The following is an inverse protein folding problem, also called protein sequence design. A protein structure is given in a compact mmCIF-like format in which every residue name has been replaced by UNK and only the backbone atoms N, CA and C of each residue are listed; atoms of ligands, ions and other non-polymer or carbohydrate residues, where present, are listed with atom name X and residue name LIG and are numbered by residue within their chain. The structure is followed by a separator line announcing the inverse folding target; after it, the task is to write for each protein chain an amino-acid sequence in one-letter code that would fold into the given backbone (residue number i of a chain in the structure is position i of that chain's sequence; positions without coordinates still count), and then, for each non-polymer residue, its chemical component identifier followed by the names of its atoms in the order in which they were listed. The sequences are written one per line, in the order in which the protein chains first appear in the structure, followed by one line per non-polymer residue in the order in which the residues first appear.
data_IF_810011236232
#
_entry.id   IF_810011236232
#
_cell.length_a   1.000
_cell.length_b   1.000
_cell.length_c   1.000
_cell.angle_alpha   90.00
_cell.angle_beta   90.00
_cell.angle_gamma   90.00
#
_symmetry.space_group_name_H-M   'P 1'
#
loop_
_entity.id
_entity.type
_entity.pdbx_description
1 polymer ?
#
# COMPACT_ATOMS: atom_id res chain seq x y z
N UNK A 1 5.59 4.14 15.41
CA UNK A 1 5.88 3.72 14.08
C UNK A 1 4.63 3.82 13.17
N UNK A 2 5.35 4.89 12.59
CA UNK A 2 4.01 5.57 11.84
C UNK A 2 3.36 5.09 10.85
N UNK A 3 3.24 3.26 10.44
CA UNK A 3 2.55 2.86 9.98
C UNK A 3 1.61 1.73 10.88
N UNK A 4 1.79 1.63 11.98
CA UNK A 4 1.46 0.77 13.01
C UNK A 4 -0.19 1.12 13.10
N UNK A 5 -1.25 -0.05 13.08
CA UNK A 5 -2.80 -0.16 12.96
C UNK A 5 -2.76 0.53 14.42
N UNK A 6 -4.31 0.85 14.61
CA UNK A 6 -4.47 1.31 15.52
C UNK A 6 -5.91 0.66 16.16
N UNK A 7 -5.79 0.11 17.12
CA UNK A 7 -7.08 -0.84 17.54
C UNK A 7 -8.03 -0.14 16.97
N UNK A 8 -9.29 -1.02 17.10
CA UNK A 8 -10.61 -0.24 16.98
C UNK A 8 -10.65 0.58 15.83
N UNK A 9 -9.95 0.47 14.78
CA UNK A 9 -10.62 1.39 13.77
C UNK A 9 -10.58 0.79 12.26
N UNK A 10 -11.62 0.85 11.16
CA UNK A 10 -12.10 0.36 9.85
C UNK A 10 -11.77 1.34 9.34
N UNK A 11 -11.00 1.26 7.77
CA UNK A 11 -11.44 2.13 6.80
C UNK A 11 -12.61 1.51 5.89
N UNK A 12 -12.99 3.07 5.30
CA UNK A 12 -13.83 2.92 4.37
C UNK A 12 -14.14 2.49 2.99
N UNK A 13 -12.63 2.21 2.76
CA UNK A 13 -12.50 1.54 1.20
C UNK A 13 -11.70 -0.09 1.37
N UNK A 14 -11.60 -0.79 2.39
CA UNK A 14 -10.80 -2.15 2.53
C UNK A 14 -11.43 -2.57 3.74
N UNK A 15 -11.84 -3.41 4.00
CA UNK A 15 -12.32 -4.13 4.57
C UNK A 15 -11.37 -4.64 5.80
N UNK A 16 -10.17 -5.44 5.00
CA UNK A 16 -9.53 -5.79 5.88
C UNK A 16 -8.18 -4.37 6.00
N UNK A 17 -8.63 -3.32 5.99
CA UNK A 17 -7.75 -2.24 6.53
C UNK A 17 -7.74 -1.44 7.80
N UNK A 18 -6.56 -1.01 8.44
CA UNK A 18 -7.16 -0.08 9.77
C UNK A 18 -6.36 1.13 9.30
N UNK A 19 -6.73 1.91 10.27
CA UNK A 19 -6.17 3.27 10.46
C UNK A 19 -4.75 3.33 11.26
N UNK A 20 -3.67 4.30 10.79
CA UNK A 20 -2.59 4.53 11.32
C UNK A 20 -2.85 5.84 11.30
N UNK A 21 -1.51 6.39 11.66
CA UNK A 21 -0.91 7.71 11.94
C UNK A 21 -0.92 8.95 10.87
N UNK A 22 -2.29 8.94 10.54
CA UNK A 22 -2.66 9.63 9.20
C UNK A 22 -2.35 8.54 7.75
N UNK A 23 -2.89 7.47 7.95
CA UNK A 23 -2.29 6.55 7.19
C UNK A 23 -3.60 5.51 6.87
N UNK A 24 -4.41 4.62 5.89
CA UNK A 24 -4.68 3.16 5.72
C UNK A 24 -3.57 1.87 5.94
N UNK A 25 -4.00 1.27 6.30
CA UNK A 25 -3.01 0.37 6.31
C UNK A 25 -3.48 -0.88 6.71
N UNK A 26 -3.10 -1.90 5.17
CA UNK A 26 -3.75 -3.04 4.95
C UNK A 26 -2.42 -4.04 5.31
N UNK A 27 -2.53 -5.10 6.03
CA UNK A 27 -1.32 -6.12 6.44
C UNK A 27 -1.53 -7.02 5.66
N UNK A 28 -0.09 -7.69 5.57
CA UNK A 28 0.11 -9.32 5.21
C UNK A 28 -0.54 -9.97 5.12
N UNK A 29 -1.52 -10.66 4.91
CA UNK A 29 -2.45 -11.63 5.00
C UNK A 29 -1.99 -13.11 4.31
N UNK A 30 -1.90 -14.38 4.68
CA UNK A 30 -1.64 -15.76 4.10
C UNK A 30 -2.57 -16.51 5.07
N UNK A 31 -3.78 -16.85 4.85
CA UNK A 31 -4.91 -17.82 5.57
C UNK A 31 -4.22 -19.40 5.45
N UNK A 32 -3.92 -19.40 4.06
CA UNK A 32 -3.74 -20.81 3.48
C UNK A 32 -2.62 -20.77 2.44
N UNK A 33 -2.11 -22.28 2.15
CA UNK A 33 -1.05 -21.88 1.16
C UNK A 33 -1.51 -22.05 0.20
N UNK A 34 -2.27 -21.72 -0.72
CA UNK A 34 -2.97 -21.92 -1.78
C UNK A 34 -3.97 -20.59 -2.25
N UNK A 35 -3.93 -19.89 -0.62
CA UNK A 35 -5.03 -18.69 -0.96
C UNK A 35 -4.66 -17.45 -1.39
N UNK A 36 -5.31 -16.23 -1.95
CA UNK A 36 -4.78 -15.19 -1.89
C UNK A 36 -4.26 -14.89 -1.23
N UNK A 37 -2.37 -13.95 -2.28
CA UNK A 37 -1.88 -13.54 -1.15
C UNK A 37 -1.69 -11.67 -1.04
N UNK A 38 -2.30 -11.26 0.33
CA UNK A 38 -3.05 -10.23 0.06
C UNK A 38 -1.20 -9.41 0.93
N UNK A 39 -0.95 -8.56 0.17
CA UNK A 39 0.46 -7.86 0.11
C UNK A 39 0.00 -6.96 1.47
N UNK A 40 1.20 -6.17 2.53
CA UNK A 40 1.14 -4.93 2.58
C UNK A 40 1.19 -3.71 2.17
N UNK A 41 0.32 -2.67 2.00
CA UNK A 41 0.38 -1.78 1.73
C UNK A 41 0.03 -0.31 2.83
N UNK A 42 0.19 0.62 2.52
CA UNK A 42 -0.25 1.73 2.74
C UNK A 42 -0.88 3.03 1.76
N UNK A 43 -1.98 3.78 2.57
CA UNK A 43 -2.35 4.59 1.41
C UNK A 43 -3.09 5.89 2.62
N UNK A 44 -2.87 6.83 1.62
CA UNK A 44 -3.90 8.15 2.21
C UNK A 44 -4.62 8.51 0.72
N UNK A 45 -5.78 8.99 1.13
CA UNK A 45 -7.02 9.14 0.06
C UNK A 45 -6.87 10.60 0.77
N UNK A 46 -7.10 11.73 -0.70
CA UNK A 46 -7.12 13.29 -0.13
C UNK A 46 -8.48 13.19 -1.33
N UNK A 47 -9.94 14.40 -0.48
CA UNK A 47 -11.20 14.87 -1.34
C UNK A 47 -11.00 16.51 -1.04
N UNK A 48 -11.43 16.94 -2.51
CA UNK A 48 -11.90 18.38 -2.14
C UNK A 48 -13.03 18.69 -3.02
N UNK A 49 -13.89 19.79 -3.27
CA UNK A 49 -14.17 20.16 -3.97
C UNK A 49 -13.86 19.91 -5.64
N UNK A 50 -14.10 19.24 -6.44
CA UNK A 50 -13.55 19.39 -7.86
C UNK A 50 -12.12 18.55 -8.02
N UNK A 51 -12.07 17.72 -7.13
CA UNK A 51 -10.67 17.31 -6.91
C UNK A 51 -10.71 16.17 -6.37
N UNK A 52 -9.69 14.86 -6.42
CA UNK A 52 -9.23 14.48 -5.41
C UNK A 52 -8.00 13.45 -5.96
N UNK A 53 -7.20 12.86 -4.37
CA UNK A 53 -5.75 12.60 -4.83
C UNK A 53 -5.77 11.42 -4.11
N UNK A 54 -4.86 10.19 -4.37
CA UNK A 54 -4.27 9.07 -3.73
C UNK A 54 -2.59 9.25 -3.30
N UNK A 55 -2.08 8.73 -2.53
CA UNK A 55 -0.99 8.00 -2.13
C UNK A 55 -0.49 6.71 -2.03
N UNK A 56 -0.05 5.98 -2.76
CA UNK A 56 -0.10 4.68 -2.18
C UNK A 56 1.61 4.17 -2.12
N UNK A 57 1.95 3.31 -1.14
CA UNK A 57 2.94 2.74 -1.28
C UNK A 57 2.88 1.40 -1.06
N UNK A 58 3.30 0.65 -1.64
CA UNK A 58 3.81 -0.75 -1.48
C UNK A 58 4.94 -1.22 -1.36
N UNK A 59 5.45 -1.49 0.14
CA UNK A 59 6.84 -1.75 -0.05
C UNK A 59 6.98 -3.10 -0.52
N UNK A 60 8.52 -3.35 -0.66
CA UNK A 60 9.08 -4.46 -1.20
C UNK A 60 9.11 -5.90 -0.04
N UNK A 61 8.60 -6.54 -0.34
CA UNK A 61 8.31 -7.96 0.49
C UNK A 61 10.41 -8.49 0.84
N UNK A 62 10.71 -7.42 1.93
CA UNK A 62 12.21 -8.20 2.21
C UNK A 62 12.09 -9.48 2.89
N UNK A 63 12.87 -10.17 2.24
CA UNK A 63 13.18 -11.70 2.92
C UNK A 63 14.06 -11.54 3.85
N UNK A 64 13.59 -12.17 4.85
CA UNK A 64 14.37 -11.58 6.00
C UNK A 64 15.81 -12.36 6.85
N UNK A 65 16.49 -12.05 5.73
CA UNK A 65 17.98 -13.21 4.94
C UNK A 65 19.11 -12.20 5.05
N UNK A 66 19.29 -10.56 5.05
CA UNK A 66 19.99 -10.19 5.08
C UNK A 66 20.65 -8.98 6.09
N UNK A 67 20.77 -9.46 7.48
CA UNK A 67 21.08 -8.64 8.40
C UNK A 67 22.98 -8.59 8.12
N UNK A 68 23.19 -7.38 7.12
CA UNK A 68 24.52 -7.39 6.85
C UNK A 68 24.39 -5.89 6.06
N UNK A 69 24.47 -5.09 6.80
CA UNK A 69 24.26 -3.34 5.97
C UNK A 69 22.96 -2.73 5.75
N UNK A 70 22.39 -2.72 6.90
CA UNK A 70 20.46 -1.79 7.17
C UNK A 70 20.50 -0.82 7.21
N UNK A 71 21.63 0.15 7.46
CA UNK A 71 21.71 1.32 7.60
C UNK A 71 21.82 2.52 6.33
N UNK A 72 22.03 1.57 4.82
CA UNK A 72 22.71 1.96 3.79
C UNK A 72 21.85 2.21 2.53
N UNK A 73 20.35 0.77 2.75
CA UNK A 73 19.63 1.09 1.62
C UNK A 73 18.19 1.59 1.97
N UNK A 74 18.12 2.58 0.61
CA UNK A 74 16.69 3.17 1.41
C UNK A 74 15.34 2.36 1.00
N UNK A 75 14.62 2.25 1.57
CA UNK A 75 13.20 1.69 1.58
C UNK A 75 13.06 1.33 0.02
N UNK A 76 12.83 0.27 -0.28
CA UNK A 76 12.49 -0.60 -1.81
C UNK A 76 11.05 -0.50 -2.18
N UNK A 77 10.30 -0.67 -3.12
CA UNK A 77 8.75 -0.69 -3.40
C UNK A 77 8.52 0.27 -4.41
N UNK A 78 6.90 -0.28 -4.68
CA UNK A 78 6.49 0.67 -5.68
C UNK A 78 5.54 1.86 -4.75
N UNK A 79 5.63 2.98 -5.33
CA UNK A 79 5.06 4.26 -4.83
C UNK A 79 4.35 4.84 -5.87
N UNK A 80 2.83 4.72 -5.63
CA UNK A 80 1.91 5.47 -6.86
C UNK A 80 1.32 6.75 -6.57
N UNK A 81 1.25 7.76 -7.20
CA UNK A 81 0.79 8.70 -6.71
C UNK A 81 -0.28 9.34 -7.69
N UNK A 82 -1.33 9.41 -7.66
CA UNK A 82 -2.39 10.33 -8.62
C UNK A 82 -3.14 11.04 -8.19
N UNK A 83 -3.06 11.85 -8.88
CA UNK A 83 -4.17 13.50 -8.51
C UNK A 83 -5.38 13.98 -9.70
N UNK A 84 -6.40 13.84 -9.69
CA UNK A 84 -7.44 14.26 -10.70
C UNK A 84 -8.15 15.32 -10.31
N UNK A 85 -8.67 16.23 -11.65
CA UNK A 85 -9.64 16.93 -11.33
C UNK A 85 -10.89 16.63 -11.40
N UNK A 86 -11.16 15.39 -10.87
CA UNK A 86 -12.26 14.60 -10.09
C UNK A 86 -12.95 14.83 -9.10
N UNK A 87 -14.00 15.01 -8.67
CA UNK A 87 -14.48 14.17 -7.17
C UNK A 87 -14.68 12.93 -7.26
N UNK A 88 -15.08 12.18 -6.06
CA UNK A 88 -15.74 10.97 -5.87
C UNK A 88 -15.20 9.52 -6.54
N UNK A 89 -13.80 10.04 -6.68
CA UNK A 89 -13.32 8.71 -7.68
C UNK A 89 -12.85 7.81 -6.66
N UNK A 90 -12.87 6.45 -7.17
CA UNK A 90 -12.09 4.80 -6.34
C UNK A 90 -10.46 5.06 -6.72
N UNK A 91 -9.76 6.14 -6.29
CA UNK A 91 -8.47 6.03 -6.66
C UNK A 91 -7.35 5.11 -5.85
N UNK A 92 -8.25 4.97 -4.94
CA UNK A 92 -7.26 3.96 -3.82
C UNK A 92 -7.59 2.44 -4.56
N UNK A 93 -8.08 1.79 -5.28
CA UNK A 93 -8.76 0.54 -5.65
C UNK A 93 -7.27 0.60 -7.10
N UNK A 94 -7.57 1.71 -7.93
CA UNK A 94 -6.83 1.78 -9.24
C UNK A 94 -5.31 2.30 -8.44
N UNK A 95 -4.48 2.98 -7.93
CA UNK A 95 -3.79 3.27 -7.61
C UNK A 95 -2.72 1.22 -7.03
N UNK A 96 -3.55 0.87 -6.21
CA UNK A 96 -3.33 -0.55 -5.84
C UNK A 96 -3.31 -1.37 -6.95
N UNK A 97 -3.70 -1.21 -8.20
CA UNK A 97 -3.68 -2.07 -9.40
C UNK A 97 -2.42 -1.75 -10.21
N UNK A 98 -2.17 -0.39 -10.37
CA UNK A 98 -0.97 0.23 -10.75
C UNK A 98 0.38 -0.64 -9.84
N UNK A 99 0.18 -0.24 -8.69
CA UNK A 99 1.28 -1.00 -7.99
C UNK A 99 1.82 -2.74 -7.87
N UNK A 100 -0.25 -3.14 -8.21
CA UNK A 100 0.57 -4.65 -8.59
C UNK A 100 1.36 -4.83 -9.70
N UNK A 101 0.97 -4.40 -11.04
CA UNK A 101 1.12 -4.41 -12.51
C UNK A 101 2.42 -3.97 -12.43
N UNK A 102 3.35 -3.11 -11.35
CA UNK A 102 4.59 -2.20 -11.58
C UNK A 102 5.62 -3.65 -10.77
N UNK A 103 5.02 -4.18 -9.51
CA UNK A 103 5.41 -5.15 -8.88
C UNK A 103 6.00 -6.78 -9.61
N UNK A 104 4.78 -7.29 -10.20
CA UNK A 104 4.94 -8.07 -11.55
C UNK A 104 5.45 -8.08 -12.35
N UNK A 105 5.78 -6.85 -13.05
CA UNK A 105 6.82 -6.70 -14.13
C UNK A 105 8.44 -6.33 -13.64
N UNK A 106 8.63 -5.77 -12.27
CA UNK A 106 9.56 -6.17 -11.50
C UNK A 106 10.09 -7.49 -11.37
N UNK A 107 9.28 -8.17 -10.93
CA UNK A 107 9.57 -9.78 -10.65
C UNK A 107 9.97 -10.25 -12.00
N UNK A 108 9.57 -9.79 -13.19
CA UNK A 108 9.90 -10.56 -14.52
C UNK A 108 11.19 -10.87 -14.83
N UNK A 109 11.92 -9.14 -14.41
CA UNK A 109 13.04 -9.32 -15.30
C UNK A 109 14.22 -9.06 -14.22
N UNK A 110 13.71 -9.89 -12.87
CA UNK A 110 14.93 -9.86 -11.91
C UNK A 110 14.82 -11.30 -12.31
#
# INVERSE_FOLDING_TARGET
MVWRQVPNTEMSWDKDGKYAMGWGVVERKLDFGQCKHQRHYVSHTGGAVGASSVLLILPEEDDHSRFSNLEERPPKGVVVTIVANMQGTGLNSTALKIALEFEKDKMKCS
#
